data_IF_805468985701
#
_entry.id   IF_805468985701
#
_cell.length_a   1.000
_cell.length_b   1.000
_cell.length_c   1.000
_cell.angle_alpha   90.00
_cell.angle_beta   90.00
_cell.angle_gamma   90.00
#
_symmetry.space_group_name_H-M   'P 1'
#
loop_
_entity.id
_entity.type
_entity.pdbx_description
1 polymer ?
#
# COMPACT_ATOMS: atom_id res chain seq x y z
N UNK A 1 -0.92 -4.11 -21.25
CA UNK A 1 -2.69 -4.84 -22.20
C UNK A 1 -3.34 -4.91 -20.79
N UNK A 2 -4.64 -4.46 -21.18
CA UNK A 2 -5.64 -4.96 -20.33
C UNK A 2 -5.14 -5.98 -19.31
N UNK A 3 -5.45 -6.24 -18.27
CA UNK A 3 -5.36 -7.33 -16.87
C UNK A 3 -3.42 -7.79 -16.62
N UNK A 4 -2.50 -6.87 -17.37
CA UNK A 4 -1.13 -7.54 -16.94
C UNK A 4 -0.68 -6.52 -15.60
N UNK A 5 -0.05 -7.19 -15.09
CA UNK A 5 0.30 -6.92 -13.75
C UNK A 5 1.42 -5.91 -14.09
N UNK A 6 1.48 -4.88 -13.25
CA UNK A 6 2.47 -3.72 -13.02
C UNK A 6 3.20 -3.66 -11.54
N UNK A 7 4.45 -4.50 -12.10
CA UNK A 7 5.16 -4.94 -11.04
C UNK A 7 6.06 -3.56 -10.54
N UNK A 8 5.52 -3.64 -8.90
CA UNK A 8 6.62 -2.60 -7.94
C UNK A 8 8.36 -2.95 -8.25
N UNK A 9 9.06 -2.07 -8.33
CA UNK A 9 10.70 -2.31 -8.21
C UNK A 9 10.97 -1.59 -6.56
N UNK A 10 11.86 -2.24 -5.91
CA UNK A 10 12.91 -1.82 -4.53
C UNK A 10 13.68 -1.20 -5.92
N UNK A 11 13.84 0.30 -5.01
CA UNK A 11 14.78 1.14 -5.61
C UNK A 11 16.21 1.53 -4.57
N UNK A 12 15.91 1.23 -3.43
CA UNK A 12 16.71 1.44 -2.66
C UNK A 12 16.69 0.01 -0.64
N UNK A 13 17.53 -0.25 -0.27
CA UNK A 13 16.92 -1.15 1.01
C UNK A 13 18.38 -0.54 2.08
N UNK A 14 17.99 0.34 2.66
CA UNK A 14 19.06 0.25 4.42
C UNK A 14 19.34 0.15 5.50
N UNK A 15 20.22 -0.44 5.98
CA UNK A 15 19.99 -1.08 7.59
C UNK A 15 20.48 0.29 8.53
N UNK A 16 20.00 0.96 9.38
CA UNK A 16 20.84 1.89 10.30
C UNK A 16 21.21 1.09 11.93
N UNK A 17 21.77 0.53 12.11
CA UNK A 17 22.18 -0.23 13.43
C UNK A 17 22.47 1.71 14.96
N UNK A 18 21.82 1.11 15.92
CA UNK A 18 21.89 1.91 16.43
C UNK A 18 22.00 3.57 16.60
N UNK A 19 20.78 3.81 15.88
CA UNK A 19 19.72 5.00 15.27
C UNK A 19 20.28 6.07 16.47
N UNK A 20 20.63 7.34 16.24
CA UNK A 20 20.87 8.62 16.81
C UNK A 20 19.86 8.96 17.40
N UNK A 21 20.05 9.37 18.65
CA UNK A 21 18.79 9.88 19.96
C UNK A 21 17.82 10.39 19.40
N UNK A 22 18.17 11.64 18.58
CA UNK A 22 17.86 12.89 18.20
C UNK A 22 17.04 12.84 16.99
N UNK A 23 17.18 11.72 16.16
CA UNK A 23 16.98 11.21 15.04
C UNK A 23 15.74 10.81 14.91
N UNK A 24 15.83 9.34 16.21
CA UNK A 24 15.30 8.28 17.20
C UNK A 24 13.56 9.13 17.56
N UNK A 25 14.15 10.10 17.83
CA UNK A 25 13.25 11.25 18.88
C UNK A 25 11.86 11.47 17.50
N UNK A 26 12.63 12.09 16.29
CA UNK A 26 11.80 12.49 15.34
C UNK A 26 11.13 11.28 15.00
N UNK A 27 12.08 10.29 14.83
CA UNK A 27 10.83 9.15 13.75
C UNK A 27 10.15 8.49 15.31
N UNK A 28 9.46 8.93 16.49
CA UNK A 28 9.12 8.29 17.41
C UNK A 28 9.05 6.64 17.88
N UNK A 29 10.05 6.97 17.54
CA UNK A 29 10.95 5.51 18.09
C UNK A 29 10.33 4.98 19.49
N UNK A 30 10.36 3.76 20.12
CA UNK A 30 10.35 3.47 21.45
C UNK A 30 11.76 2.90 21.99
N UNK A 31 12.25 3.49 23.40
CA UNK A 31 12.91 2.70 23.90
C UNK A 31 13.88 2.03 24.18
N UNK A 32 12.64 0.44 23.15
CA UNK A 32 14.01 -0.76 22.68
C UNK A 32 14.25 -0.90 21.52
N UNK A 33 13.08 0.23 20.27
CA UNK A 33 14.11 0.17 18.91
C UNK A 33 15.26 1.20 18.68
N UNK A 34 16.20 0.47 18.59
CA UNK A 34 17.63 1.16 18.35
C UNK A 34 18.14 0.64 16.93
N UNK A 35 17.29 0.01 15.96
CA UNK A 35 17.96 -0.14 14.85
C UNK A 35 16.35 0.02 13.64
N UNK A 36 16.29 0.74 12.28
CA UNK A 36 16.09 1.08 11.55
C UNK A 36 16.22 0.62 9.97
N UNK A 37 14.73 0.28 9.35
CA UNK A 37 15.05 -0.36 7.82
C UNK A 37 14.79 0.87 6.81
N UNK A 38 15.38 1.26 5.88
CA UNK A 38 14.67 1.95 5.23
C UNK A 38 14.60 1.47 4.05
N UNK A 39 12.97 1.72 3.18
CA UNK A 39 12.96 1.36 1.93
C UNK A 39 12.39 2.49 0.92
N UNK A 40 12.81 2.66 -0.38
CA UNK A 40 12.00 2.90 -1.00
C UNK A 40 11.84 2.17 -2.52
N UNK A 41 10.72 2.37 -3.47
CA UNK A 41 9.91 1.54 -4.51
C UNK A 41 9.19 2.37 -5.36
N UNK A 42 9.00 1.67 -6.56
CA UNK A 42 8.16 2.87 -7.19
C UNK A 42 6.99 2.74 -7.31
N UNK A 43 6.78 2.15 -6.31
CA UNK A 43 5.00 1.85 -6.24
C UNK A 43 4.16 2.07 -4.61
N UNK A 44 3.91 3.02 -4.62
CA UNK A 44 3.24 3.38 -2.91
C UNK A 44 2.38 2.26 -2.05
N UNK A 45 1.11 2.27 -2.69
CA UNK A 45 0.39 1.30 -2.31
C UNK A 45 0.52 -0.78 -1.91
N UNK A 46 1.41 -1.15 -3.34
CA UNK A 46 2.20 -1.99 -3.32
C UNK A 46 3.18 -2.31 -1.62
N UNK A 47 3.43 -1.01 -1.30
CA UNK A 47 4.86 -0.95 -0.16
C UNK A 47 3.78 -0.79 0.83
N UNK A 48 3.22 -0.01 1.01
CA UNK A 48 2.11 0.12 2.16
C UNK A 48 1.48 -1.17 2.62
N UNK A 49 1.43 -1.94 2.20
CA UNK A 49 0.82 -3.78 2.16
C UNK A 49 2.32 -4.23 2.22
N UNK A 50 3.76 -3.87 1.76
CA UNK A 50 4.63 -5.17 1.78
C UNK A 50 4.88 -4.71 3.64
N UNK A 51 4.99 -3.27 3.92
CA UNK A 51 4.96 -2.87 5.22
C UNK A 51 4.19 -3.53 6.47
N UNK A 52 3.16 -3.39 5.57
CA UNK A 52 2.30 -4.33 6.68
C UNK A 52 2.59 -5.93 6.71
N UNK A 53 3.09 -6.39 5.99
CA UNK A 53 3.26 -8.13 5.81
C UNK A 53 4.86 -8.13 6.97
N UNK A 54 5.49 -7.07 6.76
CA UNK A 54 6.62 -7.27 7.06
C UNK A 54 6.46 -6.95 9.22
N UNK A 55 5.58 -6.71 9.30
CA UNK A 55 5.00 -6.41 10.86
C UNK A 55 4.23 -8.06 11.40
N UNK A 56 4.40 -8.60 10.30
CA UNK A 56 3.88 -10.26 10.71
C UNK A 56 4.61 -11.30 10.91
N UNK A 57 6.09 -10.64 9.96
CA UNK A 57 7.33 -11.86 9.71
C UNK A 57 8.13 -11.31 10.69
N UNK A 58 8.56 -10.55 10.74
CA UNK A 58 9.57 -9.98 11.84
C UNK A 58 8.96 -9.18 13.20
N UNK A 59 9.64 -8.91 14.33
CA UNK A 59 9.35 -8.20 15.63
C UNK A 59 9.64 -6.62 15.22
N UNK A 60 8.82 -6.36 14.31
CA UNK A 60 8.96 -4.96 13.47
C UNK A 60 7.72 -3.88 14.03
N UNK A 61 7.63 -2.52 13.52
CA UNK A 61 7.03 -1.57 13.88
C UNK A 61 7.09 -0.40 12.55
N UNK A 62 6.23 -0.44 11.74
CA UNK A 62 6.18 0.73 10.86
C UNK A 62 6.09 2.00 11.22
N UNK A 63 7.13 2.51 11.17
CA UNK A 63 7.53 3.85 11.93
C UNK A 63 7.29 5.60 11.27
N UNK A 64 7.64 5.29 10.35
CA UNK A 64 6.95 5.97 8.79
C UNK A 64 6.72 5.66 7.38
N UNK A 65 5.69 6.42 6.99
CA UNK A 65 5.68 5.39 5.78
C UNK A 65 5.41 6.93 4.56
N UNK A 66 5.64 7.51 3.96
CA UNK A 66 4.66 8.72 3.14
C UNK A 66 5.06 8.29 1.15
N UNK A 67 4.16 8.81 0.83
CA UNK A 67 4.23 8.52 -0.90
C UNK A 67 4.63 9.67 -1.14
N UNK A 68 5.41 10.19 -2.28
CA UNK A 68 5.95 11.46 -2.82
C UNK A 68 4.82 11.79 -3.89
N UNK A 69 5.18 13.29 -4.15
CA UNK A 69 4.43 14.03 -5.03
C UNK A 69 4.44 13.46 -6.44
N UNK A 70 2.94 13.84 -7.27
CA UNK A 70 3.43 13.13 -8.37
C UNK A 70 3.68 11.83 -9.17
N UNK A 71 4.07 11.40 -8.10
CA UNK A 71 4.56 9.54 -8.75
C UNK A 71 6.02 9.62 -9.10
N UNK A 72 5.46 7.97 -9.64
CA UNK A 72 7.71 7.52 -9.96
C UNK A 72 7.71 7.97 -11.07
N UNK A 73 7.35 8.27 -12.17
CA UNK A 73 7.29 8.63 -13.40
C UNK A 73 7.76 9.99 -13.37
N UNK A 74 7.30 10.82 -12.29
CA UNK A 74 8.25 12.23 -11.89
C UNK A 74 9.22 12.08 -10.83
N UNK A 75 9.53 11.18 -10.43
CA UNK A 75 10.96 10.96 -9.85
C UNK A 75 12.07 11.55 -10.75
N UNK A 76 12.38 13.45 -9.78
CA UNK A 76 13.94 13.75 -10.49
C UNK A 76 15.09 12.87 -9.74
N UNK A 77 14.99 12.31 -8.86
CA UNK A 77 16.27 11.08 -8.56
C UNK A 77 16.31 9.94 -8.41
N UNK A 78 17.12 9.13 -8.67
CA UNK A 78 17.10 7.86 -8.98
C UNK A 78 16.47 6.84 -8.24
N UNK A 79 17.09 7.31 -6.65
CA UNK A 79 16.12 6.13 -6.09
C UNK A 79 14.85 6.55 -4.75
N UNK A 80 14.56 8.23 -5.94
CA UNK A 80 12.85 8.12 -5.11
C UNK A 80 11.86 7.60 -5.13
N UNK A 81 11.94 6.94 -6.34
CA UNK A 81 10.77 6.55 -6.44
C UNK A 81 9.06 7.52 -6.50
N UNK A 82 8.66 6.77 -5.72
CA UNK A 82 7.32 7.06 -4.99
C UNK A 82 6.62 7.01 -3.16
N UNK A 83 7.42 6.12 -2.86
CA UNK A 83 7.59 6.21 -1.51
C UNK A 83 9.02 5.92 -0.82
N UNK A 84 9.01 6.71 1.04
CA UNK A 84 10.05 5.93 1.45
C UNK A 84 8.88 5.15 2.68
N UNK A 85 9.11 4.35 3.36
CA UNK A 85 9.20 3.60 4.02
C UNK A 85 9.82 3.29 5.49
N UNK A 86 9.93 3.65 6.22
CA UNK A 86 10.79 2.93 7.61
C UNK A 86 10.41 2.51 8.81
N UNK A 87 11.16 1.21 8.68
CA UNK A 87 10.44 0.06 9.74
C UNK A 87 11.40 0.10 11.12
N UNK A 88 11.21 -0.15 12.08
CA UNK A 88 11.81 -0.03 13.60
C UNK A 88 11.92 -1.31 14.32
N UNK A 89 13.11 -1.79 15.30
CA UNK A 89 13.08 -3.07 15.74
C UNK A 89 14.30 -3.24 16.70
N UNK A 90 14.24 -3.90 17.39
CA UNK A 90 15.29 -3.89 18.47
C UNK A 90 16.76 -4.15 18.18
N UNK A 91 16.89 -4.60 17.02
CA UNK A 91 18.05 -5.77 16.76
C UNK A 91 18.15 -5.36 15.01
N UNK A 92 19.48 -5.15 14.73
CA UNK A 92 19.75 -5.28 12.89
C UNK A 92 19.00 -6.19 12.91
N UNK A 93 19.03 -7.34 13.22
CA UNK A 93 18.45 -8.86 12.36
C UNK A 93 17.17 -8.85 12.19
N UNK A 94 16.40 -8.34 13.49
CA UNK A 94 14.75 -7.95 13.34
C UNK A 94 14.40 -7.09 12.09
N UNK A 95 14.98 -6.18 12.12
CA UNK A 95 14.90 -5.39 11.09
C UNK A 95 15.35 -6.02 9.75
N UNK A 96 16.37 -6.33 9.17
CA UNK A 96 16.86 -7.38 8.19
C UNK A 96 15.17 -8.33 7.88
N UNK A 97 15.40 -9.20 9.09
CA UNK A 97 14.04 -9.95 8.60
C UNK A 97 12.96 -9.25 8.00
N UNK A 98 12.29 -8.39 8.36
CA UNK A 98 11.47 -7.12 8.30
C UNK A 98 11.29 -6.71 6.74
N UNK A 99 12.48 -6.04 6.34
CA UNK A 99 13.04 -6.08 4.84
C UNK A 99 13.19 -7.13 3.88
N UNK A 100 13.59 -8.21 4.03
CA UNK A 100 13.69 -9.41 3.52
C UNK A 100 12.58 -9.46 2.95
N UNK A 101 11.41 -9.92 4.23
CA UNK A 101 9.84 -10.17 3.90
C UNK A 101 9.17 -8.84 3.27
N UNK A 102 9.00 -7.99 3.48
CA UNK A 102 9.04 -6.43 2.52
C UNK A 102 9.24 -6.49 1.09
N UNK A 103 10.55 -6.46 0.92
CA UNK A 103 11.19 -6.41 -0.14
C UNK A 103 10.57 -7.89 -1.38
N UNK A 104 10.16 -9.36 -0.66
CA UNK A 104 9.61 -10.37 -1.26
C UNK A 104 8.59 -9.90 -1.28
N UNK A 105 8.03 -9.75 -0.36
CA UNK A 105 6.08 -9.24 -0.97
C UNK A 105 6.04 -8.16 -2.14
N UNK A 106 6.85 -7.52 -2.06
CA UNK A 106 6.28 -6.22 -2.72
C UNK A 106 6.52 -6.68 -4.71
N UNK A 107 7.71 -7.56 -4.30
CA UNK A 107 8.39 -7.77 -5.84
C UNK A 107 7.40 -8.85 -6.37
N UNK A 108 6.87 -9.64 -5.80
CA UNK A 108 6.37 -10.91 -5.90
C UNK A 108 4.70 -11.28 -5.86
N UNK A 109 3.82 -10.75 -5.04
CA UNK A 109 2.89 -11.28 -3.97
C UNK A 109 1.44 -9.81 -4.36
N UNK A 110 2.22 -8.58 -4.52
CA UNK A 110 1.20 -7.22 -4.81
C UNK A 110 1.82 -6.35 -6.01
N UNK A 111 0.91 -6.13 -6.60
CA UNK A 111 0.86 -5.31 -7.95
C UNK A 111 -0.44 -4.16 -8.47
N UNK A 112 -0.03 -3.37 -8.97
CA UNK A 112 -0.96 -2.61 -9.44
C UNK A 112 -1.74 -3.71 -11.31
N UNK A 113 -2.72 -3.40 -11.62
CA UNK A 113 -3.26 -3.42 -12.13
C UNK A 113 -3.81 -2.86 -13.41
N UNK A 114 -3.58 -3.55 -14.75
CA UNK A 114 -3.51 -2.72 -15.97
C UNK A 114 -5.32 -2.72 -16.17
N UNK A 115 -5.63 -1.76 -16.61
CA UNK A 115 -7.24 -1.79 -17.02
C UNK A 115 -7.46 -1.21 -18.13
N UNK A 116 -6.86 -1.00 -19.29
CA UNK A 116 -6.82 -1.02 -20.55
C UNK A 116 -5.83 -1.10 -21.72
N UNK A 117 -5.48 -0.91 -22.64
CA UNK A 117 -4.52 -1.93 -23.73
C UNK A 117 -3.02 -1.42 -23.68
N UNK A 118 -2.98 -0.17 -23.06
CA UNK A 118 -1.71 0.84 -23.09
C UNK A 118 -1.17 1.08 -21.61
N UNK A 119 -1.67 0.28 -20.76
CA UNK A 119 -1.56 0.49 -19.74
C UNK A 119 -1.93 2.18 -18.47
N UNK A 120 -2.13 2.84 -19.68
CA UNK A 120 -2.09 4.28 -18.83
C UNK A 120 -3.60 4.71 -17.58
N UNK A 121 -4.42 3.12 -17.45
CA UNK A 121 -5.22 3.30 -16.24
C UNK A 121 -5.49 2.08 -15.59
N UNK A 122 -4.61 2.38 -14.59
CA UNK A 122 -4.47 1.40 -13.11
C UNK A 122 -4.71 1.32 -12.44
N UNK A 123 -5.13 0.09 -11.28
CA UNK A 123 -5.90 0.06 -9.70
C UNK A 123 -5.29 -1.07 -9.41
N UNK A 124 -5.31 -0.40 -8.05
CA UNK A 124 -4.73 -1.64 -6.76
C UNK A 124 -6.38 -2.52 -6.18
N UNK A 125 -6.31 -3.48 -6.25
CA UNK A 125 -7.63 -3.99 -5.91
C UNK A 125 -7.14 -5.43 -5.02
N UNK A 126 -6.61 -5.35 -3.77
CA UNK A 126 -5.76 -6.03 -2.73
C UNK A 126 -6.47 -6.21 -1.65
N UNK A 127 -6.77 -7.62 -1.36
CA UNK A 127 -7.50 -8.44 -0.40
C UNK A 127 -6.95 -8.93 0.80
N UNK A 128 -6.07 -7.99 1.47
CA UNK A 128 -5.43 -8.68 2.64
C UNK A 128 -6.69 -9.31 3.75
N UNK A 129 -6.54 -10.42 3.36
CA UNK A 129 -7.06 -11.09 4.38
C UNK A 129 -6.65 -11.40 5.85
N UNK A 130 -5.50 -11.22 6.26
CA UNK A 130 -5.13 -11.07 7.94
C UNK A 130 -4.52 -9.53 7.86
N UNK A 131 -4.65 -8.58 8.17
CA UNK A 131 -3.74 -7.36 8.12
C UNK A 131 -2.67 -7.77 8.85
N UNK A 132 -1.47 -7.29 9.42
CA UNK A 132 -0.87 -7.32 10.15
C UNK A 132 -0.69 -5.84 11.36
N UNK A 133 -0.14 -5.03 11.90
CA UNK A 133 -0.14 -4.17 12.79
C UNK A 133 -0.41 -3.00 12.31
N UNK A 134 0.67 -2.68 11.44
CA UNK A 134 0.34 -1.62 10.67
C UNK A 134 -1.11 -1.14 10.17
N UNK A 135 -1.76 -1.84 8.75
CA UNK A 135 -2.97 -1.88 8.61
C UNK A 135 -4.16 -2.01 9.22
N UNK A 136 -3.64 -2.10 10.70
CA UNK A 136 -4.88 -2.68 11.39
C UNK A 136 -4.93 -1.52 12.01
N UNK A 137 -4.02 -0.79 12.54
CA UNK A 137 -4.18 0.58 13.30
C UNK A 137 -4.85 1.53 12.36
N UNK A 138 -4.59 1.55 11.51
CA UNK A 138 -4.78 2.49 10.16
C UNK A 138 -6.64 2.05 9.83
N UNK A 139 -6.64 0.74 9.78
CA UNK A 139 -8.39 0.65 9.55
C UNK A 139 -8.79 0.51 10.44
N UNK A 140 -8.51 0.37 12.20
CA UNK A 140 -9.33 0.32 13.53
C UNK A 140 -9.91 -1.51 13.35
N UNK A 141 -9.15 -2.14 12.97
CA UNK A 141 -9.79 -3.50 13.12
C UNK A 141 -9.21 -4.24 14.00
N UNK A 142 -10.09 -5.03 14.41
CA UNK A 142 -9.21 -5.90 15.30
C UNK A 142 -9.40 -7.62 15.38
N UNK A 143 -8.95 -8.03 13.53
CA UNK A 143 -8.88 -8.89 12.45
C UNK A 143 -9.64 -9.08 11.89
N UNK A 144 -10.61 -8.40 11.41
CA UNK A 144 -11.44 -8.31 9.87
C UNK A 144 -10.13 -8.10 8.61
N UNK A 145 -10.62 -8.46 8.05
CA UNK A 145 -9.80 -8.36 6.19
C UNK A 145 -10.18 -7.05 6.01
N UNK A 146 -9.34 -6.10 5.55
CA UNK A 146 -8.96 -5.48 4.43
C UNK A 146 -9.08 -5.29 2.82
N UNK A 147 -10.05 -5.02 2.24
CA UNK A 147 -9.95 -4.96 1.09
C UNK A 147 -9.19 -3.28 0.62
N UNK A 148 -8.03 -3.22 -0.12
CA UNK A 148 -7.20 -2.15 -0.14
C UNK A 148 -7.60 -1.49 -1.53
N UNK A 149 -8.32 -1.06 -2.02
CA UNK A 149 -8.70 0.11 -2.76
C UNK A 149 -7.98 1.23 -3.78
N UNK A 150 -7.39 1.00 -4.82
CA UNK A 150 -7.05 2.55 -5.38
C UNK A 150 -7.04 2.33 -7.06
N UNK A 151 -7.23 3.36 -7.38
CA UNK A 151 -7.28 4.06 -8.29
C UNK A 151 -7.40 5.44 -8.75
N UNK A 152 -7.35 5.98 -10.16
CA UNK A 152 -7.32 7.62 -10.60
C UNK A 152 -8.58 8.27 -10.22
N UNK A 153 -8.49 9.60 -9.98
CA UNK A 153 -9.48 10.39 -9.16
C UNK A 153 -10.78 9.95 -9.42
N UNK A 154 -11.22 9.66 -10.42
CA UNK A 154 -12.87 9.28 -10.68
C UNK A 154 -13.27 8.21 -10.85
N UNK A 155 -12.51 7.28 -11.14
CA UNK A 155 -12.33 5.66 -10.72
C UNK A 155 -12.65 5.28 -9.38
N UNK A 156 -12.02 6.09 -8.61
CA UNK A 156 -11.84 5.36 -7.32
C UNK A 156 -13.32 5.26 -6.60
N UNK A 157 -13.60 6.90 -7.03
CA UNK A 157 -14.76 7.26 -6.15
C UNK A 157 -16.03 6.42 -6.80
N UNK A 158 -16.20 6.15 -8.21
CA UNK A 158 -17.12 5.35 -8.92
C UNK A 158 -17.01 3.64 -8.34
N UNK A 159 -15.88 3.18 -8.32
CA UNK A 159 -15.29 1.81 -7.91
C UNK A 159 -15.42 1.50 -6.48
N UNK A 160 -15.51 2.61 -5.57
CA UNK A 160 -15.80 2.19 -3.69
C UNK A 160 -17.15 2.43 -3.35
N UNK A 161 -17.79 3.31 -4.70
CA UNK A 161 -19.55 2.81 -4.16
C UNK A 161 -19.84 1.59 -4.84
N UNK A 162 -19.89 0.99 -5.62
CA UNK A 162 -20.31 -0.15 -6.43
C UNK A 162 -19.75 -0.92 -5.39
N UNK A 163 -18.23 -1.18 -4.85
CA UNK A 163 -17.93 -2.12 -3.92
C UNK A 163 -18.32 -1.80 -2.77
N UNK A 164 -19.35 -0.99 -2.01
CA UNK A 164 -19.61 -0.60 -1.02
C UNK A 164 -21.15 -1.51 -1.02
N UNK A 165 -21.80 -1.12 -2.50
CA UNK A 165 -22.92 -1.77 -3.11
C UNK A 165 -23.11 -3.16 -3.26
N UNK A 166 -21.65 -3.61 -3.81
CA UNK A 166 -21.68 -4.93 -3.90
C UNK A 166 -21.50 -6.22 -2.48
N UNK A 167 -20.90 -5.30 -1.64
CA UNK A 167 -20.31 -6.50 -0.22
C UNK A 167 -20.78 -5.91 1.08
N UNK A 168 -21.08 -6.58 1.99
CA UNK A 168 -21.10 -6.06 2.88
C UNK A 168 -19.96 -5.72 3.74
N UNK A 169 -19.35 -4.36 3.70
CA UNK A 169 -17.87 -3.67 3.78
C UNK A 169 -18.04 -2.75 4.47
N UNK A 170 -17.38 -2.18 5.62
CA UNK A 170 -17.35 -0.25 6.15
C UNK A 170 -16.28 0.20 5.51
N UNK A 171 -16.29 1.31 5.00
CA UNK A 171 -15.29 2.55 5.03
C UNK A 171 -14.50 2.45 6.44
N UNK A 172 -12.94 1.71 6.41
CA UNK A 172 -12.00 1.79 7.31
C UNK A 172 -11.17 3.05 7.54
N UNK A 173 -11.01 3.37 6.18
CA UNK A 173 -10.10 4.97 5.72
C UNK A 173 -10.14 5.22 4.34
N UNK A 174 -10.55 6.33 4.30
CA UNK A 174 -11.12 7.21 2.86
C UNK A 174 -9.67 8.06 2.50
N UNK A 175 -9.32 7.82 1.08
CA UNK A 175 -8.30 8.31 0.50
C UNK A 175 -8.53 9.50 -0.64
N UNK A 176 -9.48 10.47 -0.03
CA UNK A 176 -9.87 11.17 -0.77
C UNK A 176 -9.07 12.18 -2.01
N UNK A 177 -9.43 12.80 -3.42
CA UNK A 177 -8.59 12.66 -4.55
C UNK A 177 -7.83 14.32 -4.28
N UNK A 178 -6.68 14.63 -4.50
CA UNK A 178 -5.63 14.00 -4.55
C UNK A 178 -4.58 13.14 -3.73
N UNK A 179 -3.95 12.04 -3.41
CA UNK A 179 -3.56 11.63 -2.85
C UNK A 179 -1.93 12.36 -3.76
N UNK A 180 -0.38 12.11 -2.86
CA UNK A 180 0.05 12.77 -2.93
C UNK A 180 0.81 12.22 -4.72
N UNK A 181 0.33 10.81 -4.96
CA UNK A 181 0.56 10.52 -6.28
C UNK A 181 -0.56 10.56 -7.35
N UNK A 182 -1.60 11.44 -6.89
CA UNK A 182 -2.73 11.63 -7.78
C UNK A 182 -3.36 10.65 -8.08
N UNK A 183 -4.07 9.52 -7.32
CA UNK A 183 -4.45 8.91 -6.97
C UNK A 183 -5.69 8.95 -6.00
N UNK A 184 -6.97 8.14 -5.51
CA UNK A 184 -7.46 7.94 -4.76
C UNK A 184 -8.56 6.47 -4.26
N UNK A 185 -8.57 6.33 -3.58
CA UNK A 185 -9.14 4.99 -3.16
C UNK A 185 -9.76 5.16 -1.53
N UNK A 186 -9.67 3.84 -0.75
CA UNK A 186 -9.65 3.73 0.60
C UNK A 186 -9.65 2.49 1.21
N UNK A 187 -9.58 1.56 2.12
CA UNK A 187 -9.66 0.51 3.13
C UNK A 187 -11.13 0.82 3.63
N UNK A 188 -11.52 -0.89 2.79
CA UNK A 188 -12.56 -1.04 3.36
C UNK A 188 -12.95 -2.18 3.86
N UNK A 189 -13.33 -2.66 5.36
CA UNK A 189 -12.82 -3.76 6.13
C UNK A 189 -14.35 -4.31 6.11
N UNK A 190 -14.46 -6.00 6.84
CA UNK A 190 -15.46 -6.81 6.66
C UNK A 190 -14.60 -7.86 6.66
N UNK A 191 -15.68 -9.63 6.32
CA UNK A 191 -15.44 -10.62 6.37
C UNK A 191 -14.32 -10.81 5.08
N UNK A 192 -13.43 -11.61 5.44
CA UNK A 192 -12.67 -12.38 3.99
C UNK A 192 -13.13 -12.23 2.36
N UNK A 193 -14.20 -12.91 2.55
CA UNK A 193 -15.36 -13.04 1.47
C UNK A 193 -16.19 -11.94 0.95
N UNK A 194 -16.86 -10.57 2.10
CA UNK A 194 -16.73 -9.23 1.47
C UNK A 194 -15.68 -8.38 0.65
N UNK A 195 -14.58 -8.79 1.59
CA UNK A 195 -13.50 -8.15 0.71
C UNK A 195 -12.99 -8.17 -0.32
N UNK A 196 -12.81 -9.59 -0.65
CA UNK A 196 -12.36 -10.27 -1.99
C UNK A 196 -13.44 -9.44 -2.86
N UNK A 197 -15.21 -10.16 -2.90
CA UNK A 197 -16.33 -9.25 -3.45
C UNK A 197 -16.26 -8.14 -3.96
N UNK A 198 -15.77 -7.02 -2.74
CA UNK A 198 -15.47 -5.85 -2.81
C UNK A 198 -14.32 -5.34 -3.90
N UNK A 199 -13.13 -6.40 -3.49
CA UNK A 199 -12.06 -5.88 -4.70
C UNK A 199 -12.62 -6.53 -6.28
N UNK A 200 -13.33 -7.36 -6.10
CA UNK A 200 -13.51 -7.99 -7.72
C UNK A 200 -14.95 -6.73 -8.48
N UNK A 201 -15.78 -6.68 -7.61
CA UNK A 201 -16.65 -5.55 -7.67
C UNK A 201 -15.65 -4.09 -8.22
N UNK A 202 -14.86 -3.90 -7.49
CA UNK A 202 -14.27 -1.86 -7.79
C UNK A 202 -13.12 -3.09 -9.14
N UNK A 203 -12.32 -3.87 -9.07
CA UNK A 203 -12.30 -3.83 -10.51
C UNK A 203 -12.94 -4.29 -11.96
N UNK A 204 -13.67 -3.92 -11.73
CA UNK A 204 -14.87 -4.73 -12.59
C UNK A 204 -15.29 -2.84 -12.92
N UNK A 205 -15.73 -2.07 -11.93
CA UNK A 205 -16.13 -1.20 -12.35
C UNK A 205 -14.94 -0.12 -12.71
N UNK A 206 -13.60 0.22 -12.35
CA UNK A 206 -12.66 0.63 -13.23
C UNK A 206 -11.93 0.10 -14.69
N UNK A 207 -12.71 -1.21 -15.08
CA UNK A 207 -12.52 -1.58 -16.08
C UNK A 207 -14.00 -0.99 -16.90
N UNK A 208 -15.21 -1.34 -16.73
CA UNK A 208 -16.25 -0.60 -17.38
C UNK A 208 -15.87 1.33 -17.52
N UNK A 209 -15.38 2.05 -16.35
CA UNK A 209 -15.07 3.20 -16.63
C UNK A 209 -14.01 3.63 -17.70
N UNK A 210 -12.83 2.65 -17.65
CA UNK A 210 -11.52 2.82 -18.82
C UNK A 210 -12.37 2.35 -20.17
N UNK A 211 -13.26 1.59 -20.40
CA UNK A 211 -13.88 1.22 -21.72
C UNK A 211 -14.76 2.28 -22.32
N UNK A 212 -15.62 3.12 -20.65
CA UNK A 212 -16.26 3.95 -21.61
C UNK A 212 -16.57 5.56 -20.79
N UNK A 213 -15.54 6.09 -20.96
CA UNK A 213 -15.00 6.92 -19.83
C UNK A 213 -16.05 8.09 -19.62
N UNK A 214 -16.94 8.24 -20.76
CA UNK A 214 -17.43 9.12 -21.15
C UNK A 214 -19.28 9.10 -21.39
N UNK A 215 -20.00 8.02 -20.93
CA UNK A 215 -20.81 7.23 -20.83
C UNK A 215 -21.34 7.55 -19.28
N UNK A 216 -22.35 7.98 -19.00
CA UNK A 216 -23.26 8.60 -18.00
C UNK A 216 -24.52 8.13 -17.94
#
# INVERSE_FOLDING_TARGET
MKGDAIKANILSAKIISNVNINLAQQLGLLENERSIGLVTSDSDDVTYVALDEATKKANVRVVYAKSLYAGASNASTKLAGEIIGVIAGETPAEVKSGLDALIYFAENEAHFISANDDDSIVYFAHCVSRPGKYLSEIAGTNGESIAYLIAPPEEALIGLDAALKAADVEIASFYGPPSETNFAGGLLKGSQSSCKAACESFAATICEVAESPKCY
#
